data_IF_621850655659
#
_entry.id   IF_621850655659
#
_cell.length_a   1.000
_cell.length_b   1.000
_cell.length_c   1.000
_cell.angle_alpha   90.00
_cell.angle_beta   90.00
_cell.angle_gamma   90.00
#
_symmetry.space_group_name_H-M   'P 1'
#
loop_
_entity.id
_entity.type
_entity.pdbx_description
1 polymer ?
#
# COMPACT_ATOMS: atom_id res chain seq x y z
N UNK A 1 -41.37 -47.63 28.59
CA UNK A 1 -40.72 -49.10 29.04
C UNK A 1 -40.02 -48.80 30.31
N UNK A 2 -40.19 -49.33 31.49
CA UNK A 2 -39.01 -49.38 32.41
C UNK A 2 -38.15 -50.37 32.82
N UNK A 3 -37.04 -50.42 33.57
CA UNK A 3 -36.04 -51.16 33.28
C UNK A 3 -35.50 -51.51 34.71
N UNK A 4 -34.55 -51.98 35.38
CA UNK A 4 -33.77 -51.77 36.85
C UNK A 4 -32.55 -51.52 35.93
N UNK A 5 -31.48 -51.03 36.33
CA UNK A 5 -29.98 -50.94 36.63
C UNK A 5 -29.86 -50.93 38.31
N UNK A 6 -29.16 -52.13 38.93
CA UNK A 6 -28.80 -52.55 40.41
C UNK A 6 -30.08 -51.45 41.19
N UNK A 7 -29.53 -50.27 41.05
CA UNK A 7 -29.91 -49.12 41.99
C UNK A 7 -31.04 -47.77 41.60
N UNK A 8 -30.90 -48.25 40.18
CA UNK A 8 -31.61 -47.35 39.02
C UNK A 8 -32.60 -47.64 38.52
N UNK A 9 -33.15 -47.19 38.19
CA UNK A 9 -34.36 -47.10 37.10
C UNK A 9 -34.56 -46.39 35.89
N UNK A 10 -34.60 -46.96 34.66
CA UNK A 10 -34.25 -46.54 33.44
C UNK A 10 -35.76 -46.54 32.44
N UNK A 11 -35.55 -45.38 32.27
CA UNK A 11 -37.48 -45.19 31.38
C UNK A 11 -37.33 -44.35 30.31
N UNK A 12 -37.87 -45.38 29.36
CA UNK A 12 -37.55 -45.36 28.00
C UNK A 12 -38.79 -44.11 27.54
N UNK A 13 -38.80 -43.38 26.93
CA UNK A 13 -40.29 -42.58 26.73
C UNK A 13 -40.16 -41.84 25.61
N UNK A 14 -40.91 -41.12 25.03
CA UNK A 14 -41.11 -40.44 23.60
C UNK A 14 -40.19 -39.09 23.74
N UNK A 15 -39.76 -38.83 24.76
CA UNK A 15 -38.46 -37.54 25.16
C UNK A 15 -37.34 -37.91 25.22
N UNK A 16 -36.89 -39.45 25.34
CA UNK A 16 -35.16 -39.78 25.41
C UNK A 16 -35.20 -40.73 26.51
N UNK A 17 -34.32 -41.54 27.30
CA UNK A 17 -34.32 -41.70 28.20
C UNK A 17 -33.46 -41.20 29.61
N UNK A 18 -34.34 -41.73 30.31
CA UNK A 18 -33.78 -41.00 32.00
C UNK A 18 -33.58 -42.23 33.08
N UNK A 19 -32.21 -41.78 33.56
CA UNK A 19 -32.30 -42.72 34.96
C UNK A 19 -32.68 -41.63 36.02
N UNK A 20 -33.35 -42.75 37.05
CA UNK A 20 -33.90 -42.07 38.34
C UNK A 20 -33.07 -43.42 39.27
N UNK A 21 -32.93 -42.59 40.69
CA UNK A 21 -32.79 -43.19 41.39
C UNK A 21 -33.97 -44.07 42.39
N UNK A 22 -33.87 -45.05 43.00
CA UNK A 22 -34.70 -45.72 44.02
C UNK A 22 -35.75 -44.19 44.87
N UNK A 23 -34.96 -43.16 45.47
CA UNK A 23 -36.32 -42.18 45.34
C UNK A 23 -36.80 -40.99 44.69
N UNK A 24 -36.89 -41.76 43.22
CA UNK A 24 -37.51 -40.77 42.15
C UNK A 24 -36.52 -39.29 41.36
N UNK A 25 -35.61 -39.36 42.07
CA UNK A 25 -34.47 -37.58 41.97
C UNK A 25 -33.96 -38.41 40.43
N UNK A 26 -34.44 -37.84 39.50
CA UNK A 26 -33.50 -37.52 38.09
C UNK A 26 -31.72 -37.63 37.95
N UNK A 27 -31.59 -38.73 37.79
CA UNK A 27 -29.58 -38.41 37.68
C UNK A 27 -28.92 -38.35 36.36
N UNK A 28 -29.42 -38.56 35.36
CA UNK A 28 -29.38 -38.64 34.00
C UNK A 28 -30.40 -38.24 32.99
N UNK A 29 -30.47 -37.48 32.09
CA UNK A 29 -31.26 -37.74 30.62
C UNK A 29 -30.34 -37.46 29.41
N UNK A 30 -31.00 -38.61 28.91
CA UNK A 30 -29.82 -38.61 27.49
C UNK A 30 -31.23 -38.53 26.30
N UNK A 31 -30.77 -37.54 25.34
CA UNK A 31 -32.14 -36.80 24.31
C UNK A 31 -31.05 -36.46 23.14
N UNK A 32 -31.95 -35.75 22.23
CA UNK A 32 -31.21 -35.05 21.40
C UNK A 32 -30.17 -34.39 21.50
N UNK A 33 -30.18 -32.98 22.41
CA UNK A 33 -29.20 -32.66 22.34
C UNK A 33 -28.14 -33.08 23.35
N UNK A 34 -28.34 -34.38 23.90
CA UNK A 34 -27.68 -35.01 24.67
C UNK A 34 -26.58 -36.20 23.42
N UNK A 35 -26.77 -36.08 22.60
CA UNK A 35 -26.62 -36.87 21.29
C UNK A 35 -26.91 -38.13 20.92
N UNK A 36 -28.33 -38.37 21.21
CA UNK A 36 -29.28 -39.40 20.82
C UNK A 36 -29.77 -38.46 18.96
N UNK A 37 -29.81 -39.64 18.35
CA UNK A 37 -30.48 -39.30 17.32
C UNK A 37 -31.46 -39.26 16.90
N UNK A 38 -32.69 -39.64 18.04
CA UNK A 38 -34.07 -39.77 17.80
C UNK A 38 -34.81 -39.69 19.53
N UNK A 39 -35.52 -39.42 19.73
CA UNK A 39 -36.17 -39.13 21.25
C UNK A 39 -37.10 -40.72 21.65
N UNK A 40 -37.38 -41.03 20.73
CA UNK A 40 -38.51 -41.81 20.72
C UNK A 40 -38.33 -43.35 20.89
N UNK A 41 -38.00 -43.83 22.10
CA UNK A 41 -37.70 -44.69 22.65
C UNK A 41 -38.52 -46.00 22.45
N UNK A 42 -38.25 -46.66 21.90
CA UNK A 42 -38.55 -48.15 21.60
C UNK A 42 -38.86 -49.30 22.41
N UNK A 43 -37.38 -49.27 22.50
CA UNK A 43 -37.10 -50.68 23.45
C UNK A 43 -35.39 -50.73 24.17
N UNK A 44 -35.54 -50.68 25.35
CA UNK A 44 -33.79 -50.52 25.67
C UNK A 44 -33.18 -51.67 26.40
N UNK A 45 -32.53 -52.17 26.28
CA UNK A 45 -31.97 -53.70 27.70
C UNK A 45 -31.00 -53.05 27.99
N UNK A 46 -30.20 -53.73 29.30
CA UNK A 46 -29.15 -53.37 29.88
C UNK A 46 -28.15 -54.77 29.50
N UNK A 47 -27.16 -54.35 28.97
CA UNK A 47 -26.03 -55.72 28.84
C UNK A 47 -25.30 -56.14 29.79
N UNK A 48 -24.83 -57.38 29.52
CA UNK A 48 -23.77 -57.89 30.63
C UNK A 48 -22.59 -57.20 31.31
N UNK A 49 -22.41 -55.71 30.67
CA UNK A 49 -21.51 -54.96 30.94
C UNK A 49 -21.72 -53.49 31.48
N UNK A 50 -23.29 -53.93 32.28
CA UNK A 50 -24.24 -52.55 32.32
C UNK A 50 -23.76 -51.27 31.38
N UNK A 51 -23.72 -51.78 30.41
CA UNK A 51 -24.58 -50.69 29.24
C UNK A 51 -25.56 -50.98 29.09
N UNK A 52 -26.42 -49.46 28.47
CA UNK A 52 -27.67 -49.42 28.38
C UNK A 52 -27.52 -49.13 26.53
N UNK A 53 -29.05 -50.07 25.93
CA UNK A 53 -28.97 -50.63 24.62
C UNK A 53 -30.17 -49.91 24.40
N UNK A 54 -30.13 -49.43 23.65
CA UNK A 54 -32.11 -48.63 23.23
C UNK A 54 -31.87 -48.61 22.06
N UNK A 55 -33.21 -48.37 21.30
CA UNK A 55 -33.64 -48.65 19.81
C UNK A 55 -35.19 -47.49 19.80
N UNK A 56 -34.77 -47.07 18.70
CA UNK A 56 -35.59 -46.06 17.97
C UNK A 56 -35.90 -45.69 16.61
N UNK A 57 -36.55 -44.63 15.98
CA UNK A 57 -36.48 -44.48 14.56
C UNK A 57 -35.14 -43.77 13.76
N UNK A 58 -34.54 -44.59 14.41
CA UNK A 58 -32.98 -44.23 13.63
C UNK A 58 -32.03 -44.89 14.21
N UNK A 59 -32.11 -45.68 14.66
CA UNK A 59 -30.97 -46.81 14.57
C UNK A 59 -31.03 -47.33 16.05
N UNK A 60 -29.90 -47.79 17.05
CA UNK A 60 -29.70 -48.17 18.12
C UNK A 60 -28.83 -47.56 18.71
N UNK A 61 -28.79 -47.22 19.91
CA UNK A 61 -28.01 -46.28 20.70
C UNK A 61 -27.27 -47.17 21.80
N UNK A 62 -26.14 -46.88 22.06
CA UNK A 62 -25.16 -47.64 22.98
C UNK A 62 -24.53 -46.46 24.22
N UNK A 63 -24.89 -46.47 24.90
CA UNK A 63 -25.03 -45.63 26.50
C UNK A 63 -24.09 -45.80 27.44
N UNK A 64 -22.53 -45.70 27.49
CA UNK A 64 -21.84 -46.30 28.53
C UNK A 64 -21.52 -45.78 30.04
N UNK A 65 -20.95 -46.57 30.72
CA UNK A 65 -21.39 -45.99 32.07
C UNK A 65 -20.93 -44.83 32.80
N UNK A 66 -20.11 -44.22 31.70
CA UNK A 66 -20.07 -42.65 31.95
C UNK A 66 -20.73 -41.66 31.22
N UNK A 67 -22.10 -41.98 30.33
CA UNK A 67 -23.28 -41.41 29.82
C UNK A 67 -22.90 -41.08 28.57
N UNK A 68 -21.87 -41.61 27.36
CA UNK A 68 -21.10 -41.35 26.15
C UNK A 68 -22.21 -42.50 25.49
N UNK A 69 -22.93 -41.29 24.71
CA UNK A 69 -23.80 -42.28 23.19
C UNK A 69 -22.85 -42.50 22.25
N UNK A 70 -22.92 -44.51 21.56
CA UNK A 70 -22.40 -44.21 20.46
C UNK A 70 -23.66 -44.93 19.76
N UNK A 71 -24.28 -44.18 18.48
CA UNK A 71 -25.27 -44.78 17.55
C UNK A 71 -25.02 -45.34 16.60
N UNK A 72 -25.60 -46.34 16.16
CA UNK A 72 -25.44 -47.47 15.03
C UNK A 72 -26.57 -47.29 14.27
N UNK A 73 -26.40 -46.99 12.86
CA UNK A 73 -27.70 -46.99 11.90
C UNK A 73 -27.28 -48.19 10.88
N UNK A 74 -28.34 -48.15 10.02
CA UNK A 74 -28.34 -49.22 8.70
C UNK A 74 -27.10 -48.93 8.44
N UNK A 75 -26.33 -47.83 7.76
CA UNK A 75 -24.59 -47.63 7.35
C UNK A 75 -23.70 -48.59 7.92
N UNK A 76 -24.07 -49.32 9.56
CA UNK A 76 -23.41 -49.94 10.59
C UNK A 76 -23.75 -51.27 10.06
N UNK A 77 -24.65 -51.55 9.42
CA UNK A 77 -25.22 -53.05 9.42
C UNK A 77 -26.41 -53.27 10.10
N UNK A 78 -26.96 -52.40 10.37
CA UNK A 78 -28.74 -52.67 11.25
C UNK A 78 -29.37 -52.99 9.78
N UNK A 79 -30.63 -53.98 10.34
CA UNK A 79 -31.75 -54.62 9.21
C UNK A 79 -31.99 -53.00 8.71
N UNK A 80 -32.35 -52.45 9.59
CA UNK A 80 -32.61 -50.74 9.14
C UNK A 80 -32.85 -49.85 10.30
N UNK A 81 -32.95 -48.63 9.82
CA UNK A 81 -33.43 -47.58 10.91
C UNK A 81 -34.11 -47.78 11.87
N UNK A 82 -35.37 -47.78 11.08
CA UNK A 82 -36.58 -48.24 12.06
C UNK A 82 -36.58 -49.40 13.19
N UNK A 83 -37.19 -49.54 14.51
CA UNK A 83 -36.95 -50.44 15.04
C UNK A 83 -38.50 -50.48 15.92
N UNK A 84 -38.85 -51.38 16.26
CA UNK A 84 -40.41 -51.95 16.61
C UNK A 84 -40.37 -52.37 18.01
N UNK A 85 -41.31 -51.33 18.95
CA UNK A 85 -41.76 -51.14 20.09
C UNK A 85 -41.72 -52.46 20.95
N UNK A 86 -40.95 -52.71 22.32
CA UNK A 86 -40.81 -54.28 22.74
C UNK A 86 -39.83 -55.09 22.35
N UNK A 87 -39.62 -54.92 21.27
CA UNK A 87 -38.77 -56.03 20.05
C UNK A 87 -37.23 -56.14 20.80
N UNK A 88 -37.32 -56.06 21.76
CA UNK A 88 -35.97 -56.68 22.21
C UNK A 88 -35.84 -57.80 23.38
N UNK A 89 -34.31 -58.09 23.22
CA UNK A 89 -34.24 -59.66 23.32
C UNK A 89 -32.78 -59.54 23.83
N UNK A 90 -32.07 -60.31 25.00
CA UNK A 90 -31.04 -60.78 25.41
C UNK A 90 -30.91 -62.43 26.10
N UNK A 91 -30.11 -62.99 24.95
CA UNK A 91 -30.04 -64.68 25.51
C UNK A 91 -28.64 -64.75 26.59
N UNK A 92 -29.07 -65.62 27.27
CA UNK A 92 -28.12 -66.10 28.43
C UNK A 92 -26.41 -66.19 28.67
N UNK A 93 -26.21 -66.41 27.22
CA UNK A 93 -24.42 -65.90 26.57
C UNK A 93 -24.55 -64.49 26.60
N UNK A 94 -25.53 -63.68 26.17
CA UNK A 94 -25.51 -62.22 26.32
C UNK A 94 -25.33 -61.81 24.92
N UNK A 95 -25.76 -62.07 23.99
CA UNK A 95 -26.13 -61.97 22.68
C UNK A 95 -27.47 -61.19 22.95
N UNK A 96 -27.59 -60.05 22.23
CA UNK A 96 -28.83 -58.59 21.99
C UNK A 96 -29.41 -58.83 20.54
N UNK A 97 -30.69 -58.91 20.84
CA UNK A 97 -31.26 -59.22 20.01
C UNK A 97 -32.30 -57.87 19.36
N UNK A 98 -32.63 -57.38 18.69
CA UNK A 98 -33.38 -56.16 18.28
C UNK A 98 -34.15 -56.11 17.20
N UNK A 99 -35.45 -56.09 17.27
CA UNK A 99 -36.80 -56.00 15.96
C UNK A 99 -37.00 -54.81 15.10
N UNK A 100 -36.60 -54.99 14.10
CA UNK A 100 -37.49 -53.58 13.43
C UNK A 100 -38.31 -54.16 11.93
N UNK A 101 -38.39 -53.19 11.37
CA UNK A 101 -39.53 -53.20 9.97
C UNK A 101 -39.04 -54.05 8.78
N UNK A 102 -37.51 -54.11 8.92
CA UNK A 102 -37.23 -55.77 7.57
C UNK A 102 -36.20 -56.70 8.67
N UNK A 103 -36.87 -57.28 9.52
CA UNK A 103 -36.26 -58.17 10.32
C UNK A 103 -35.85 -58.05 11.67
N UNK A 104 -34.30 -58.65 12.18
CA UNK A 104 -33.72 -58.52 13.60
C UNK A 104 -32.47 -58.24 13.20
N UNK A 105 -31.35 -57.51 14.02
CA UNK A 105 -30.36 -57.59 14.55
C UNK A 105 -30.10 -58.28 15.83
N UNK A 106 -28.49 -59.15 15.52
CA UNK A 106 -28.50 -60.26 16.56
C UNK A 106 -26.76 -60.31 16.63
N UNK A 107 -26.36 -59.38 17.57
CA UNK A 107 -24.71 -59.40 18.33
C UNK A 107 -24.59 -59.39 19.22
N UNK A 108 -23.49 -59.50 19.55
CA UNK A 108 -22.70 -59.51 21.27
C UNK A 108 -22.35 -58.39 20.97
N UNK A 109 -22.18 -57.61 22.66
CA UNK A 109 -21.65 -56.01 22.55
C UNK A 109 -19.93 -56.27 22.51
N UNK A 110 -19.74 -57.31 23.23
CA UNK A 110 -18.49 -57.45 23.31
C UNK A 110 -17.62 -57.67 22.24
N UNK A 111 -18.19 -58.04 20.84
CA UNK A 111 -17.32 -58.52 19.84
C UNK A 111 -17.55 -57.00 19.01
N UNK A 112 -18.40 -55.86 19.50
CA UNK A 112 -18.31 -54.87 18.77
C UNK A 112 -16.58 -54.47 18.61
N UNK A 113 -16.21 -54.09 18.12
CA UNK A 113 -14.60 -53.40 17.52
C UNK A 113 -15.20 -52.05 17.78
N UNK A 114 -15.29 -51.42 18.18
CA UNK A 114 -15.84 -49.75 18.34
C UNK A 114 -14.45 -49.14 18.37
N UNK A 115 -13.12 -49.63 18.14
CA UNK A 115 -11.52 -48.78 17.68
C UNK A 115 -12.58 -47.58 17.11
N UNK A 116 -11.70 -46.49 17.20
CA UNK A 116 -12.36 -45.33 16.61
C UNK A 116 -10.62 -45.36 15.56
N UNK A 117 -11.82 -45.82 14.00
CA UNK A 117 -11.15 -45.73 13.12
C UNK A 117 -10.81 -44.43 12.55
N UNK A 118 -9.33 -43.72 13.11
CA UNK A 118 -9.67 -43.00 12.09
C UNK A 118 -8.98 -42.93 10.68
N UNK A 119 -10.05 -42.14 9.71
CA UNK A 119 -9.62 -42.43 8.79
C UNK A 119 -8.42 -41.91 8.03
N UNK A 120 -7.80 -42.69 7.24
CA UNK A 120 -6.73 -42.08 6.73
C UNK A 120 -7.01 -40.94 5.43
N UNK A 121 -6.63 -39.65 5.74
CA UNK A 121 -7.34 -38.55 4.93
C UNK A 121 -6.07 -38.47 3.99
N UNK A 122 -6.63 -38.36 2.40
CA UNK A 122 -5.38 -38.20 1.51
C UNK A 122 -6.17 -37.28 0.72
N UNK A 123 -5.14 -36.05 0.53
CA UNK A 123 -5.33 -35.01 -0.30
C UNK A 123 -5.07 -35.69 -2.30
N UNK A 124 -6.29 -35.29 -2.77
CA UNK A 124 -6.59 -36.06 -4.02
C UNK A 124 -6.33 -35.24 -5.33
N UNK A 125 -6.37 -34.27 -5.43
CA UNK A 125 -5.94 -33.05 -5.92
C UNK A 125 -5.40 -31.48 -5.36
N UNK A 126 -4.67 -30.75 -5.78
CA UNK A 126 -4.48 -29.40 -5.52
C UNK A 126 -4.14 -29.11 -7.12
N UNK A 127 -5.52 -27.61 -6.86
CA UNK A 127 -5.39 -26.68 -8.53
C UNK A 127 -5.12 -25.23 -7.86
N UNK A 128 -4.91 -24.71 -8.97
CA UNK A 128 -5.14 -23.31 -8.60
C UNK A 128 -5.68 -22.56 -9.88
N UNK A 129 -6.65 -21.30 -9.30
CA UNK A 129 -7.31 -20.43 -10.57
C UNK A 129 -7.58 -21.65 -11.45
N UNK A 130 -8.32 -23.21 -10.89
CA UNK A 130 -9.00 -23.82 -11.68
C UNK A 130 -7.50 -25.07 -13.11
N UNK A 131 -6.68 -24.37 -12.74
CA UNK A 131 -5.50 -25.11 -13.49
C UNK A 131 -4.81 -26.25 -12.08
N UNK A 132 -4.81 -27.03 -12.26
CA UNK A 132 -4.30 -28.37 -12.09
C UNK A 132 -2.46 -28.01 -11.56
N UNK A 133 -1.76 -28.21 -10.66
CA UNK A 133 -0.36 -28.12 -10.76
C UNK A 133 0.17 -29.18 -11.20
N UNK A 134 1.28 -28.74 -12.06
CA UNK A 134 2.23 -29.32 -12.94
C UNK A 134 2.15 -30.14 -11.40
N UNK A 135 3.03 -31.28 -11.11
CA UNK A 135 3.86 -31.83 -9.63
C UNK A 135 4.40 -33.38 -10.46
N UNK A 136 5.39 -33.41 -9.88
CA UNK A 136 5.94 -34.71 -10.11
C UNK A 136 5.74 -35.95 -9.20
N UNK A 137 5.30 -35.26 -8.06
CA UNK A 137 4.98 -35.59 -6.70
C UNK A 137 3.27 -35.81 -6.41
N UNK A 138 2.79 -37.24 -6.09
CA UNK A 138 1.95 -37.25 -5.98
C UNK A 138 1.07 -36.72 -4.53
N UNK A 139 -0.57 -35.82 -4.90
CA UNK A 139 -0.98 -34.94 -4.11
C UNK A 139 -1.27 -35.01 -2.68
N UNK A 140 -0.88 -36.80 -2.25
CA UNK A 140 -0.99 -36.63 -1.09
C UNK A 140 0.30 -36.69 -0.30
N UNK A 141 1.38 -36.29 -0.54
CA UNK A 141 2.48 -36.63 0.21
C UNK A 141 3.29 -35.31 -0.65
N UNK A 142 2.42 -34.22 -0.91
CA UNK A 142 3.30 -32.80 -0.90
C UNK A 142 2.73 -32.00 0.48
N UNK A 143 3.47 -31.87 1.41
CA UNK A 143 3.88 -30.92 2.25
C UNK A 143 3.99 -29.30 2.05
N UNK A 144 4.54 -28.93 1.18
CA UNK A 144 4.77 -27.41 1.11
C UNK A 144 4.80 -27.24 -0.48
N UNK A 145 3.97 -26.53 -0.22
CA UNK A 145 3.39 -25.40 -2.08
C UNK A 145 4.21 -24.15 -1.89
N UNK A 146 4.40 -23.20 -3.01
CA UNK A 146 4.83 -22.11 -3.11
C UNK A 146 4.01 -21.88 -4.43
N UNK A 147 3.20 -20.84 -4.21
CA UNK A 147 2.49 -20.06 -5.30
C UNK A 147 2.74 -18.25 -6.07
N UNK A 148 2.57 -18.15 -6.64
CA UNK A 148 2.56 -17.04 -6.70
C UNK A 148 1.37 -15.71 -7.19
N UNK A 149 1.30 -14.60 -6.49
CA UNK A 149 0.12 -13.87 -6.37
C UNK A 149 -0.96 -13.64 -7.32
N UNK A 150 -0.19 -14.26 -8.57
CA UNK A 150 -1.80 -14.30 -9.43
C UNK A 150 -2.11 -15.52 -9.28
N UNK A 151 -1.75 -16.62 -8.82
CA UNK A 151 -2.95 -17.82 -8.63
C UNK A 151 -3.12 -18.21 -6.99
N UNK A 152 -3.65 -17.10 -6.42
CA UNK A 152 -4.31 -17.34 -5.24
C UNK A 152 -5.12 -17.88 -4.88
N UNK A 153 -6.62 -18.25 -5.85
CA UNK A 153 -7.46 -19.27 -5.69
C UNK A 153 -6.67 -21.11 -5.18
N UNK A 154 -7.06 -21.22 -4.53
CA UNK A 154 -6.35 -22.26 -4.15
C UNK A 154 -7.63 -23.55 -4.11
N UNK A 155 -7.29 -24.58 -4.72
CA UNK A 155 -8.61 -25.32 -4.49
C UNK A 155 -8.03 -26.77 -3.83
N UNK A 156 -8.66 -27.25 -3.12
CA UNK A 156 -7.57 -28.49 -2.42
C UNK A 156 -9.35 -29.48 -2.40
N UNK A 157 -9.11 -30.73 -3.03
CA UNK A 157 -9.95 -32.13 -2.75
C UNK A 157 -8.81 -33.10 -2.19
N UNK A 158 -10.15 -33.79 -1.04
CA UNK A 158 -9.57 -34.89 -0.05
C UNK A 158 -10.74 -36.14 0.08
N UNK A 159 -10.16 -36.79 0.33
CA UNK A 159 -11.26 -38.04 0.82
C UNK A 159 -10.33 -38.87 2.12
N UNK A 160 -11.25 -39.13 2.96
CA UNK A 160 -10.93 -40.28 4.17
C UNK A 160 -11.17 -41.43 3.48
N UNK A 161 -9.97 -42.11 3.86
CA UNK A 161 -10.01 -43.67 3.38
C UNK A 161 -10.17 -44.34 4.67
N UNK A 162 -11.36 -44.96 4.86
CA UNK A 162 -11.60 -46.21 6.08
C UNK A 162 -12.70 -47.37 5.70
N UNK A 163 -12.85 -48.12 7.13
CA UNK A 163 -13.52 -48.95 6.83
C UNK A 163 -14.75 -48.44 6.55
N UNK A 164 -15.76 -47.37 6.46
CA UNK A 164 -16.82 -47.22 6.23
C UNK A 164 -16.80 -46.58 4.50
N UNK A 165 -17.88 -46.85 3.79
CA UNK A 165 -18.53 -45.92 2.76
C UNK A 165 -17.96 -44.31 2.78
N UNK A 166 -17.56 -43.73 1.69
CA UNK A 166 -16.86 -42.61 2.07
C UNK A 166 -17.91 -41.21 2.57
N UNK A 167 -19.33 -41.29 2.18
CA UNK A 167 -20.51 -40.34 3.21
C UNK A 167 -20.37 -40.05 4.80
N UNK A 168 -19.76 -41.55 5.04
CA UNK A 168 -19.93 -41.77 6.74
C UNK A 168 -19.06 -40.44 7.27
N UNK A 169 -18.40 -39.59 6.81
CA UNK A 169 -16.83 -39.05 7.64
C UNK A 169 -17.71 -37.61 7.64
N UNK A 170 -17.46 -36.81 8.40
CA UNK A 170 -17.40 -35.47 8.56
C UNK A 170 -15.96 -34.59 8.29
N UNK A 171 -15.54 -34.06 7.42
CA UNK A 171 -14.61 -33.13 7.30
C UNK A 171 -14.36 -31.33 8.08
N UNK A 172 -13.30 -31.21 8.70
CA UNK A 172 -13.21 -30.03 9.05
C UNK A 172 -11.55 -29.49 8.53
N UNK A 173 -11.61 -27.76 8.56
CA UNK A 173 -10.45 -27.80 8.27
C UNK A 173 -9.82 -26.50 9.58
N UNK A 174 -8.93 -25.72 9.27
CA UNK A 174 -8.42 -24.68 9.58
C UNK A 174 -7.23 -24.39 8.81
N UNK A 175 -7.08 -22.95 8.74
CA UNK A 175 -5.98 -22.31 7.92
C UNK A 175 -5.28 -21.21 9.40
N UNK A 176 -4.35 -21.91 9.51
CA UNK A 176 -3.12 -20.91 10.31
C UNK A 176 -2.59 -19.82 9.42
N UNK A 177 -2.55 -18.66 10.10
CA UNK A 177 -2.36 -17.28 9.17
C UNK A 177 -3.77 -16.58 9.23
N UNK A 178 -5.20 -17.39 8.58
CA UNK A 178 -5.83 -16.62 8.36
C UNK A 178 -7.15 -16.92 9.47
N UNK A 179 -7.04 -17.84 10.35
CA UNK A 179 -7.94 -18.63 11.06
C UNK A 179 -7.67 -19.30 11.81
N UNK A 180 -7.74 -19.62 13.47
CA UNK A 180 -7.05 -20.60 14.16
C UNK A 180 -8.22 -21.81 14.61
N UNK A 181 -9.41 -21.23 14.52
CA UNK A 181 -10.71 -22.07 14.44
C UNK A 181 -11.30 -22.99 13.64
N UNK A 182 -11.40 -24.50 13.98
CA UNK A 182 -12.26 -25.36 13.00
C UNK A 182 -13.30 -24.80 12.51
N UNK A 183 -13.55 -25.20 10.91
CA UNK A 183 -14.32 -24.83 10.10
C UNK A 183 -14.78 -26.40 10.25
N UNK A 184 -16.16 -26.54 10.02
CA UNK A 184 -17.22 -27.71 9.52
C UNK A 184 -17.40 -27.87 8.35
N UNK A 185 -17.31 -28.71 7.72
CA UNK A 185 -17.40 -28.70 6.26
C UNK A 185 -18.54 -29.91 5.67
N UNK A 186 -19.28 -30.74 7.01
CA UNK A 186 -19.69 -32.19 6.79
C UNK A 186 -19.33 -32.75 5.85
N UNK A 187 -19.92 -33.27 4.76
CA UNK A 187 -19.69 -34.51 3.64
C UNK A 187 -18.95 -33.91 2.89
N UNK A 188 -18.84 -32.45 2.50
CA UNK A 188 -17.88 -31.52 1.76
C UNK A 188 -16.67 -31.96 1.41
N UNK A 189 -15.92 -32.44 0.34
CA UNK A 189 -14.51 -33.31 -0.34
C UNK A 189 -13.70 -32.05 -0.59
N UNK A 190 -13.83 -30.63 -0.65
CA UNK A 190 -13.37 -29.71 -1.10
C UNK A 190 -13.12 -28.48 -0.25
N UNK A 191 -12.11 -27.53 -0.45
CA UNK A 191 -11.88 -26.06 0.43
C UNK A 191 -11.46 -25.01 -1.20
N UNK A 192 -12.07 -24.19 -1.15
CA UNK A 192 -11.87 -22.64 -1.88
C UNK A 192 -11.22 -21.73 -0.89
N UNK A 193 -9.45 -21.30 -1.30
CA UNK A 193 -9.24 -20.50 -0.67
C UNK A 193 -9.29 -19.64 -1.42
N UNK A 194 -9.18 -17.97 -1.26
CA UNK A 194 -8.30 -17.05 -1.42
C UNK A 194 -7.55 -16.31 -0.68
N UNK A 195 -6.15 -16.77 -1.21
CA UNK A 195 -4.91 -16.34 0.05
C UNK A 195 -3.73 -15.19 -0.45
N UNK A 196 -4.30 -14.33 0.17
CA UNK A 196 -3.37 -12.91 0.48
C UNK A 196 -1.88 -13.50 0.35
N UNK A 197 -0.98 -12.67 -0.10
CA UNK A 197 0.56 -12.78 0.21
C UNK A 197 1.16 -13.03 1.72
N UNK A 198 2.06 -14.53 1.82
CA UNK A 198 2.32 -14.74 3.38
C UNK A 198 2.08 -15.99 3.02
N UNK A 199 2.90 -16.62 4.79
CA UNK A 199 3.00 -18.00 4.89
C UNK A 199 1.22 -18.63 5.75
N UNK A 200 0.63 -19.80 5.29
CA UNK A 200 -0.43 -20.39 6.18
C UNK A 200 -0.17 -21.69 5.72
N UNK A 201 -0.51 -22.94 7.02
CA UNK A 201 -0.64 -23.82 7.36
C UNK A 201 -2.05 -24.18 7.24
N UNK A 202 -2.33 -25.11 6.41
CA UNK A 202 -3.95 -26.12 6.08
C UNK A 202 -3.89 -26.89 6.74
N UNK A 203 -4.46 -27.13 7.89
CA UNK A 203 -4.80 -28.60 8.79
C UNK A 203 -6.25 -29.10 8.35
N UNK A 204 -5.98 -30.34 7.59
CA UNK A 204 -7.37 -31.54 7.56
C UNK A 204 -7.36 -32.09 8.21
N UNK A 205 -8.29 -32.66 8.78
CA UNK A 205 -9.32 -33.90 9.82
C UNK A 205 -10.51 -34.47 9.25
N UNK A 206 -10.91 -35.74 8.96
CA UNK A 206 -12.39 -36.56 8.74
C UNK A 206 -12.25 -37.10 10.27
N UNK A 207 -13.81 -37.44 10.94
CA UNK A 207 -14.09 -38.04 11.88
C UNK A 207 -15.14 -38.70 11.40
N UNK A 208 -16.43 -39.08 12.56
CA UNK A 208 -17.32 -39.70 12.25
C UNK A 208 -18.32 -38.19 12.81
N UNK A 209 -17.94 -37.37 13.62
CA UNK A 209 -19.02 -36.31 14.04
C UNK A 209 -17.44 -34.59 14.08
N UNK A 210 -18.46 -33.77 13.87
CA UNK A 210 -17.05 -32.41 13.99
C UNK A 210 -17.05 -33.05 15.58
N UNK A 211 -15.87 -32.52 16.01
CA UNK A 211 -14.83 -32.46 16.91
C UNK A 211 -13.50 -31.08 16.74
N UNK A 212 -13.69 -30.06 17.95
CA UNK A 212 -12.64 -29.03 17.87
C UNK A 212 -11.22 -29.32 18.58
N UNK A 213 -11.38 -30.88 19.38
CA UNK A 213 -10.09 -30.63 20.00
C UNK A 213 -9.24 -31.91 19.04
N UNK A 214 -10.27 -32.24 17.61
CA UNK A 214 -9.49 -33.05 16.78
C UNK A 214 -7.82 -33.25 16.08
N UNK A 215 -7.41 -33.89 16.02
CA UNK A 215 -5.93 -33.68 15.77
C UNK A 215 -5.69 -33.76 14.15
N UNK A 216 -4.64 -32.59 13.57
CA UNK A 216 -4.91 -32.59 12.20
C UNK A 216 -4.17 -33.96 11.45
N UNK A 217 -4.95 -34.39 10.73
CA UNK A 217 -4.63 -35.90 10.13
C UNK A 217 -4.14 -35.50 8.26
N UNK A 218 -3.73 -34.27 7.99
CA UNK A 218 -3.37 -33.70 6.78
C UNK A 218 -2.98 -32.20 7.14
N UNK A 219 -1.68 -31.96 6.50
CA UNK A 219 -0.87 -30.51 6.87
C UNK A 219 -0.42 -30.27 5.55
N UNK A 220 -0.67 -29.17 4.89
CA UNK A 220 -0.14 -28.75 3.86
C UNK A 220 -0.09 -27.03 4.23
N UNK A 221 1.42 -27.02 4.13
CA UNK A 221 2.37 -25.89 3.85
C UNK A 221 2.21 -25.13 2.58
N UNK A 222 1.86 -23.69 2.88
CA UNK A 222 1.38 -22.90 1.78
C UNK A 222 2.42 -21.31 1.96
N UNK A 223 3.17 -21.22 0.72
CA UNK A 223 3.54 -19.78 0.72
C UNK A 223 3.36 -19.17 -0.76
N UNK A 224 2.39 -17.97 -0.53
CA UNK A 224 1.90 -17.04 -1.61
C UNK A 224 3.10 -15.82 -1.50
N UNK A 225 3.51 -15.86 -2.75
CA UNK A 225 5.07 -14.45 -3.01
C UNK A 225 4.22 -13.34 -3.23
N UNK A 226 4.98 -12.61 -2.72
CA UNK A 226 4.34 -11.11 -2.73
C UNK A 226 4.52 -10.86 -4.63
N UNK A 227 3.98 -9.69 -5.39
CA UNK A 227 4.60 -9.51 -6.51
C UNK A 227 6.18 -8.85 -6.59
N UNK A 228 6.38 -8.80 -8.18
CA UNK A 228 8.07 -8.43 -7.86
C UNK A 228 8.07 -7.21 -7.58
N UNK A 229 7.07 -6.66 -8.59
CA UNK A 229 6.54 -4.82 -8.27
C UNK A 229 7.01 -4.05 -7.03
N UNK A 230 6.41 -5.16 -5.45
CA UNK A 230 6.59 -4.72 -3.87
C UNK A 230 7.36 -5.42 -3.11
N UNK A 231 8.41 -6.07 -4.03
CA UNK A 231 9.65 -6.47 -3.48
C UNK A 231 10.53 -5.35 -3.38
N UNK A 232 11.70 -5.26 -2.10
CA UNK A 232 12.57 -4.44 -1.72
C UNK A 232 13.70 -4.07 -2.88
N UNK A 233 13.95 -4.95 -3.46
CA UNK A 233 14.70 -4.52 -4.64
C UNK A 233 14.21 -3.57 -6.03
N UNK A 234 13.02 -3.57 -6.25
CA UNK A 234 12.32 -3.20 -6.91
C UNK A 234 11.39 -1.51 -6.64
N UNK A 235 11.66 -1.44 -5.41
CA UNK A 235 11.14 -0.04 -4.74
C UNK A 235 12.02 0.48 -4.46
N UNK A 236 13.68 0.03 -4.29
CA UNK A 236 14.93 0.50 -4.71
C UNK A 236 15.52 0.88 -5.65
N UNK A 237 15.28 0.33 -6.70
CA UNK A 237 15.10 0.68 -8.41
C UNK A 237 14.97 1.91 -8.79
N UNK A 238 13.20 1.94 -8.68
CA UNK A 238 12.78 2.54 -8.86
C UNK A 238 12.77 3.67 -8.46
N UNK A 239 13.22 3.90 -7.17
CA UNK A 239 13.27 5.64 -6.31
C UNK A 239 14.94 6.37 -6.75
N UNK A 240 15.70 5.15 -6.96
CA UNK A 240 16.92 5.25 -7.59
C UNK A 240 16.62 5.89 -8.59
N UNK A 241 15.88 5.47 -9.30
CA UNK A 241 15.46 5.25 -11.51
C UNK A 241 15.17 7.17 -11.03
N UNK A 242 13.61 7.49 -10.16
CA UNK A 242 13.16 8.49 -9.86
C UNK A 242 14.49 9.59 -9.57
N UNK A 243 14.97 9.66 -8.46
CA UNK A 243 16.00 10.67 -7.94
C UNK A 243 17.14 10.80 -9.09
N UNK A 244 17.36 9.80 -10.23
CA UNK A 244 18.05 10.20 -11.41
C UNK A 244 17.74 10.88 -12.14
N UNK A 245 16.01 10.51 -12.15
CA UNK A 245 15.77 11.82 -13.62
C UNK A 245 14.98 13.05 -13.16
N UNK A 246 14.99 13.41 -11.39
CA UNK A 246 14.83 14.49 -11.16
C UNK A 246 16.49 14.97 -10.91
N UNK A 247 17.02 14.11 -11.00
CA UNK A 247 18.76 15.27 -10.72
C UNK A 247 18.78 15.94 -12.72
N UNK A 248 18.65 14.97 -13.20
CA UNK A 248 18.90 15.20 -14.79
C UNK A 248 17.93 16.29 -15.16
N UNK A 249 16.65 15.99 -14.68
CA UNK A 249 15.97 17.38 -14.99
C UNK A 249 16.18 18.60 -14.66
N UNK A 250 16.88 18.52 -12.73
CA UNK A 250 16.90 19.46 -12.34
C UNK A 250 18.57 20.31 -13.26
N UNK A 251 19.33 19.52 -13.46
CA UNK A 251 20.55 20.05 -14.55
C UNK A 251 20.18 20.42 -15.82
N UNK A 252 18.90 19.94 -16.19
CA UNK A 252 19.07 20.30 -17.83
C UNK A 252 18.36 22.01 -17.36
N UNK A 253 17.39 22.02 -16.46
CA UNK A 253 16.93 23.59 -16.17
C UNK A 253 18.24 24.38 -15.64
N UNK A 254 19.06 24.29 -14.83
CA UNK A 254 19.98 24.74 -14.29
C UNK A 254 20.90 25.07 -15.52
N UNK A 255 21.51 24.06 -16.32
CA UNK A 255 21.78 24.46 -17.58
C UNK A 255 21.68 25.51 -18.24
N UNK A 256 20.29 25.56 -18.58
CA UNK A 256 19.56 26.25 -19.23
C UNK A 256 19.52 27.72 -18.96
N UNK A 257 19.14 28.15 -17.67
CA UNK A 257 19.02 29.45 -16.96
C UNK A 257 20.63 29.65 -16.44
N UNK A 258 22.16 28.70 -16.36
CA UNK A 258 23.43 29.01 -16.43
C UNK A 258 23.60 29.72 -17.64
N UNK A 259 23.26 29.09 -19.24
CA UNK A 259 23.47 29.42 -20.83
C UNK A 259 23.02 31.04 -20.64
N UNK A 260 21.49 31.26 -20.43
CA UNK A 260 20.60 32.87 -20.36
C UNK A 260 21.48 33.81 -19.63
N UNK A 261 21.84 33.22 -18.13
CA UNK A 261 22.73 34.35 -17.47
C UNK A 261 24.03 34.91 -18.19
N UNK A 262 24.75 33.74 -18.74
CA UNK A 262 26.00 34.03 -19.58
C UNK A 262 25.56 34.96 -20.74
N UNK A 263 24.85 34.46 -21.32
CA UNK A 263 24.55 35.35 -22.70
C UNK A 263 24.06 36.90 -22.55
N UNK A 264 23.52 37.31 -21.37
CA UNK A 264 23.04 38.51 -20.50
C UNK A 264 24.57 39.00 -19.97
N UNK A 265 25.48 38.23 -19.61
CA UNK A 265 26.34 39.18 -19.15
C UNK A 265 27.10 39.49 -20.32
N UNK A 266 27.68 38.39 -21.34
CA UNK A 266 28.29 39.12 -22.27
C UNK A 266 27.69 40.03 -23.54
N UNK A 267 26.24 40.04 -23.58
CA UNK A 267 25.77 41.39 -24.09
C UNK A 267 25.92 42.07 -23.01
N UNK A 268 26.38 42.61 -21.90
CA UNK A 268 26.64 43.62 -21.23
C UNK A 268 27.58 44.34 -21.28
N UNK A 269 29.06 43.39 -21.61
CA UNK A 269 30.41 43.33 -21.51
C UNK A 269 30.54 44.29 -23.22
N UNK A 270 29.83 43.74 -24.01
CA UNK A 270 29.52 44.27 -25.57
C UNK A 270 29.13 45.81 -25.26
N UNK A 271 27.98 46.06 -24.67
CA UNK A 271 27.46 47.07 -24.37
C UNK A 271 28.32 48.38 -24.24
N UNK A 272 29.84 47.65 -22.77
CA UNK A 272 30.54 48.71 -22.61
C UNK A 272 31.78 48.44 -23.61
N UNK A 273 31.78 47.61 -24.07
CA UNK A 273 32.98 48.10 -25.15
C UNK A 273 32.35 48.89 -26.26
N UNK A 274 31.21 48.52 -26.63
CA UNK A 274 30.60 49.52 -27.99
C UNK A 274 30.70 51.23 -27.31
N UNK A 275 30.00 51.60 -25.95
CA UNK A 275 29.99 52.44 -25.44
C UNK A 275 31.71 53.08 -25.27
N UNK A 276 32.57 52.15 -24.77
CA UNK A 276 33.86 52.59 -24.79
C UNK A 276 34.56 53.24 -26.11
N UNK A 277 34.14 52.51 -27.07
CA UNK A 277 34.74 52.49 -28.81
C UNK A 277 34.18 53.97 -29.34
N UNK A 278 32.95 54.34 -28.77
CA UNK A 278 31.97 55.09 -29.45
C UNK A 278 32.31 56.66 -29.06
N UNK A 279 32.63 56.70 -26.75
CA UNK A 279 33.46 57.85 -26.37
C UNK A 279 34.57 57.95 -26.71
N UNK A 280 35.49 57.05 -27.58
CA UNK A 280 37.02 57.15 -28.43
C UNK A 280 36.85 57.75 -29.72
N UNK A 281 36.02 57.14 -30.47
CA UNK A 281 35.70 57.76 -31.44
C UNK A 281 35.45 59.46 -31.65
N UNK A 282 34.69 59.82 -30.39
CA UNK A 282 33.64 61.26 -30.36
C UNK A 282 34.76 61.93 -30.49
N UNK A 283 35.82 61.43 -29.08
CA UNK A 283 37.13 61.96 -27.99
C UNK A 283 38.06 62.60 -29.23
N UNK A 284 38.17 61.65 -30.50
CA UNK A 284 39.44 61.25 -31.25
C UNK A 284 39.15 62.20 -33.10
N UNK A 285 37.79 61.43 -33.50
CA UNK A 285 37.76 62.02 -34.46
C UNK A 285 36.58 63.61 -34.54
N UNK A 286 35.97 63.62 -33.54
CA UNK A 286 35.11 64.91 -33.85
C UNK A 286 35.77 65.96 -32.74
N UNK A 287 35.94 65.48 -31.90
CA UNK A 287 37.18 66.63 -31.05
C UNK A 287 38.19 67.12 -31.63
N UNK A 288 39.18 66.21 -32.56
CA UNK A 288 39.91 67.30 -33.10
C UNK A 288 39.06 67.68 -34.73
N UNK A 289 38.59 67.56 -35.12
CA UNK A 289 37.78 68.22 -36.46
C UNK A 289 37.45 69.39 -35.46
N UNK A 290 36.52 69.53 -34.65
CA UNK A 290 35.94 70.69 -34.20
C UNK A 290 36.84 71.86 -33.79
N UNK A 291 38.29 71.12 -33.11
CA UNK A 291 39.49 72.18 -32.66
C UNK A 291 39.74 72.44 -33.32
N UNK A 292 40.15 71.99 -34.85
CA UNK A 292 40.71 72.12 -35.82
C UNK A 292 39.81 73.50 -36.56
N UNK A 293 38.07 73.26 -36.81
CA UNK A 293 37.62 74.18 -37.36
C UNK A 293 37.64 75.47 -36.60
N UNK A 294 37.61 75.65 -35.24
CA UNK A 294 37.88 76.85 -34.72
C UNK A 294 39.11 77.41 -34.76
N UNK A 295 40.16 76.83 -35.13
CA UNK A 295 41.58 76.73 -35.24
C UNK A 295 41.69 77.99 -36.62
N UNK A 296 40.88 77.04 -38.03
CA UNK A 296 40.97 77.87 -38.96
C UNK A 296 39.81 79.24 -39.07
N UNK A 297 38.76 79.36 -38.01
CA UNK A 297 37.85 79.92 -37.91
C UNK A 297 39.07 81.29 -37.30
N UNK A 298 39.43 81.64 -36.23
CA UNK A 298 40.69 81.77 -35.48
C UNK A 298 41.75 82.40 -36.32
N UNK A 299 42.53 81.56 -37.85
CA UNK A 299 43.10 82.29 -38.53
C UNK A 299 42.13 83.46 -39.90
N UNK A 300 41.30 82.97 -39.54
CA UNK A 300 40.09 83.05 -40.85
C UNK A 300 40.28 84.99 -40.15
N UNK A 301 39.83 85.16 -39.12
CA UNK A 301 39.35 86.55 -38.74
C UNK A 301 40.53 86.99 -38.14
N UNK A 302 42.14 86.42 -38.08
CA UNK A 302 43.58 87.55 -38.05
C UNK A 302 43.55 88.19 -39.41
N UNK A 303 43.06 87.30 -40.08
CA UNK A 303 43.32 87.63 -42.02
C UNK A 303 42.35 88.89 -42.68
N UNK A 304 40.96 88.66 -42.70
CA UNK A 304 40.07 89.27 -42.89
C UNK A 304 39.48 89.91 -42.04
N UNK A 305 39.66 90.37 -40.71
CA UNK A 305 38.86 91.16 -39.79
C UNK A 305 37.77 90.77 -39.32
N UNK A 306 36.82 90.97 -38.52
CA UNK A 306 36.15 90.42 -37.52
C UNK A 306 34.96 90.70 -38.33
N UNK A 307 34.45 89.29 -39.19
CA UNK A 307 32.90 89.59 -39.52
C UNK A 307 31.88 88.10 -38.64
N UNK A 308 30.83 88.98 -38.60
CA UNK A 308 29.66 88.94 -38.01
C UNK A 308 29.24 87.02 -38.11
N UNK A 309 29.48 86.43 -39.22
CA UNK A 309 29.57 85.29 -39.98
C UNK A 309 30.43 84.03 -39.57
N UNK A 310 31.77 84.53 -39.03
CA UNK A 310 32.77 83.90 -38.80
C UNK A 310 32.57 83.84 -37.04
N UNK A 311 32.44 84.95 -36.41
CA UNK A 311 31.91 84.84 -35.03
C UNK A 311 30.43 83.33 -34.47
N UNK A 312 29.51 83.73 -35.34
CA UNK A 312 28.65 82.69 -35.34
C UNK A 312 29.07 81.42 -35.67
N UNK A 313 29.87 81.06 -36.62
CA UNK A 313 30.90 79.88 -36.60
C UNK A 313 31.52 79.48 -35.86
N UNK A 314 32.39 80.33 -35.21
CA UNK A 314 33.30 80.09 -34.04
C UNK A 314 31.95 79.52 -32.35
N UNK A 315 31.32 80.32 -32.19
CA UNK A 315 30.36 80.02 -31.28
C UNK A 315 29.38 79.08 -31.81
N UNK A 316 29.52 78.22 -32.89
CA UNK A 316 28.80 77.21 -33.23
C UNK A 316 29.51 75.54 -33.00
N UNK A 317 30.91 76.36 -33.33
CA UNK A 317 32.08 75.36 -33.28
C UNK A 317 32.05 75.10 -31.59
N UNK A 318 32.18 75.99 -30.93
CA UNK A 318 32.19 76.11 -29.36
C UNK A 318 31.06 75.28 -28.67
N UNK A 319 29.29 75.44 -28.90
CA UNK A 319 28.46 74.89 -28.83
C UNK A 319 28.71 73.12 -29.43
N UNK A 320 29.72 72.88 -30.42
CA UNK A 320 29.56 71.68 -30.55
C UNK A 320 30.80 71.08 -29.58
N UNK A 321 31.77 71.58 -29.17
CA UNK A 321 32.48 70.92 -28.43
C UNK A 321 32.48 70.79 -27.21
N UNK A 322 31.81 71.27 -26.64
CA UNK A 322 30.92 71.84 -25.57
C UNK A 322 29.62 70.42 -25.06
N UNK A 323 29.23 70.78 -26.45
CA UNK A 323 28.29 69.33 -26.04
C UNK A 323 28.92 68.23 -26.57
N UNK A 324 29.39 68.05 -27.31
CA UNK A 324 30.84 66.36 -27.60
C UNK A 324 31.42 66.00 -26.02
N UNK A 325 32.13 67.13 -25.37
CA UNK A 325 32.55 66.84 -24.02
C UNK A 325 31.92 66.39 -23.13
N UNK A 326 30.69 66.85 -22.82
CA UNK A 326 29.45 66.42 -22.18
C UNK A 326 29.00 65.21 -22.67
N UNK A 327 28.74 64.56 -23.62
CA UNK A 327 28.21 63.75 -24.34
C UNK A 327 29.21 62.46 -23.85
N UNK A 328 30.68 62.58 -24.09
CA UNK A 328 31.58 62.07 -23.56
C UNK A 328 31.31 61.40 -22.19
N UNK A 329 31.46 62.29 -21.14
CA UNK A 329 31.36 62.56 -19.91
C UNK A 329 30.22 61.66 -19.45
N UNK A 330 29.15 61.54 -20.07
CA UNK A 330 27.93 60.94 -19.99
C UNK A 330 28.11 59.21 -20.29
N UNK A 331 28.67 59.14 -21.49
CA UNK A 331 29.05 57.69 -21.94
C UNK A 331 30.11 56.82 -21.26
N UNK A 332 31.03 57.83 -20.68
CA UNK A 332 31.52 57.35 -19.57
C UNK A 332 31.71 57.00 -18.19
N UNK A 333 30.78 58.25 -18.23
CA UNK A 333 30.40 58.00 -16.48
C UNK A 333 28.75 57.53 -16.70
N UNK A 334 28.75 56.21 -15.41
CA UNK A 334 27.55 55.29 -15.87
C UNK A 334 26.83 56.07 -14.38
N UNK A 335 27.24 56.74 -13.65
CA UNK A 335 26.96 56.98 -12.07
C UNK A 335 27.27 58.52 -11.86
N UNK A 336 26.46 59.54 -11.32
CA UNK A 336 27.14 60.94 -10.81
C UNK A 336 26.51 60.89 -9.65
N UNK A 337 27.32 60.97 -8.70
CA UNK A 337 26.82 61.41 -7.16
C UNK A 337 25.77 62.86 -7.19
N UNK A 338 25.34 62.99 -6.30
CA UNK A 338 24.62 64.16 -6.32
C UNK A 338 25.80 65.27 -6.09
N UNK A 339 26.81 64.99 -5.09
CA UNK A 339 27.67 65.79 -4.66
C UNK A 339 28.86 66.56 -5.88
N UNK A 340 28.96 65.19 -7.04
CA UNK A 340 29.58 65.94 -8.30
C UNK A 340 29.15 66.84 -9.15
N UNK A 341 27.37 66.72 -9.33
CA UNK A 341 26.69 67.34 -10.08
C UNK A 341 26.70 68.83 -9.26
N UNK A 342 26.77 69.53 -8.05
CA UNK A 342 26.45 70.25 -7.83
C UNK A 342 27.88 71.14 -7.33
N UNK A 343 28.97 70.77 -7.43
CA UNK A 343 30.23 71.47 -7.42
C UNK A 343 30.29 71.39 -8.77
N UNK A 344 29.95 70.58 -9.64
CA UNK A 344 29.82 70.96 -11.70
C UNK A 344 28.62 72.73 -11.54
N UNK A 345 27.58 72.49 -11.02
CA UNK A 345 26.76 73.22 -10.84
C UNK A 345 27.16 74.78 -11.02
N UNK A 346 28.23 74.70 -9.34
CA UNK A 346 28.11 75.83 -8.78
C UNK A 346 29.57 76.42 -9.64
N UNK A 347 30.11 75.51 -10.22
CA UNK A 347 30.95 76.09 -11.04
C UNK A 347 30.88 76.50 -12.46
N UNK A 348 29.57 76.15 -12.62
CA UNK A 348 28.75 76.91 -13.99
C UNK A 348 28.06 78.33 -13.68
N UNK A 349 27.25 78.43 -12.29
CA UNK A 349 27.38 79.43 -12.08
C UNK A 349 28.35 80.81 -11.94
N UNK A 350 29.65 80.26 -10.90
CA UNK A 350 30.78 80.86 -11.20
C UNK A 350 30.69 81.67 -12.33
N UNK A 351 31.20 80.99 -13.29
CA UNK A 351 31.49 81.47 -14.78
C UNK A 351 30.83 82.01 -15.80
N UNK A 352 29.74 82.06 -15.28
CA UNK A 352 28.30 82.90 -16.26
C UNK A 352 28.22 84.14 -14.87
N UNK A 353 28.63 84.26 -13.80
CA UNK A 353 28.70 85.76 -13.08
C UNK A 353 29.46 86.35 -13.06
N UNK A 354 30.39 85.46 -13.55
CA UNK A 354 31.88 86.61 -13.72
C UNK A 354 31.65 87.82 -14.66
N UNK A 355 31.22 87.69 -15.17
CA UNK A 355 30.81 88.88 -16.10
C UNK A 355 29.72 89.71 -15.93
N UNK A 356 29.02 89.86 -14.69
CA UNK A 356 27.99 90.61 -14.35
C UNK A 356 28.86 90.82 -12.48
N UNK A 357 29.63 92.23 -12.86
CA UNK A 357 30.33 93.04 -11.62
C UNK A 357 29.31 93.62 -10.83
N UNK A 358 27.85 93.77 -10.90
CA UNK A 358 27.25 94.11 -9.45
C UNK A 358 26.39 92.83 -8.75
N UNK A 359 26.92 91.87 -9.10
CA UNK A 359 26.32 90.49 -8.73
C UNK A 359 26.84 89.90 -7.84
N UNK A 360 27.06 89.68 -6.47
CA UNK A 360 27.30 88.73 -5.65
C UNK A 360 27.11 87.66 -5.95
N UNK A 361 28.18 86.47 -5.62
CA UNK A 361 27.32 84.87 -5.55
C UNK A 361 27.47 84.10 -4.40
N UNK A 362 27.11 83.88 -3.18
CA UNK A 362 27.33 82.96 -1.84
C UNK A 362 26.90 81.97 -2.72
N UNK A 363 27.07 80.56 -2.37
CA UNK A 363 26.72 79.15 -2.19
C UNK A 363 27.03 78.66 -0.87
N UNK A 364 25.73 78.12 -0.29
CA UNK A 364 25.99 77.26 1.09
C UNK A 364 25.06 75.75 0.37
N UNK A 365 25.61 74.46 0.94
CA UNK A 365 25.44 73.50 0.20
C UNK A 365 24.99 72.53 1.41
N UNK A 366 23.96 71.60 2.09
CA UNK A 366 23.80 70.56 3.04
C UNK A 366 23.21 69.47 1.90
N UNK A 367 24.05 68.44 1.26
CA UNK A 367 23.48 67.19 0.85
C UNK A 367 23.11 66.45 2.48
N UNK A 368 21.95 66.30 1.98
CA UNK A 368 20.98 64.94 3.13
C UNK A 368 21.50 63.73 2.74
N UNK A 369 21.50 63.39 1.14
CA UNK A 369 21.44 61.87 0.85
C UNK A 369 22.16 62.37 -0.27
N UNK A 370 23.61 61.41 -0.65
CA UNK A 370 24.85 61.80 -1.89
C UNK A 370 23.89 60.55 -2.68
N UNK A 371 22.84 60.77 -3.04
CA UNK A 371 21.84 59.62 -4.18
C UNK A 371 22.67 59.56 -5.56
N UNK A 372 22.80 57.98 -5.94
CA UNK A 372 23.30 58.13 -7.05
C UNK A 372 22.74 58.12 -8.32
N UNK A 373 22.76 59.48 -9.33
CA UNK A 373 22.27 59.55 -10.67
C UNK A 373 22.62 59.26 -11.74
N UNK A 374 21.41 58.42 -12.91
CA UNK A 374 22.21 58.18 -14.00
C UNK A 374 22.46 58.88 -15.01
N UNK A 375 23.79 59.22 -15.49
CA UNK A 375 24.02 59.65 -16.24
C UNK A 375 23.10 60.49 -17.04
N UNK A 376 22.14 59.96 -17.71
CA UNK A 376 21.06 60.43 -18.72
C UNK A 376 20.18 61.51 -17.66
N UNK A 377 19.90 61.45 -16.50
CA UNK A 377 19.26 62.50 -15.69
C UNK A 377 20.18 63.71 -15.34
N UNK A 378 21.39 63.37 -15.34
CA UNK A 378 22.55 64.42 -14.83
C UNK A 378 22.37 65.58 -15.98
N UNK A 379 22.46 64.99 -17.41
CA UNK A 379 22.62 66.16 -18.39
C UNK A 379 21.72 66.97 -18.92
N UNK A 380 20.25 66.12 -18.36
CA UNK A 380 18.85 67.11 -18.08
C UNK A 380 18.98 68.35 -17.38
N UNK A 381 19.63 68.06 -16.14
CA UNK A 381 20.02 69.08 -14.86
C UNK A 381 21.13 70.06 -15.15
N UNK A 382 22.42 70.00 -16.13
CA UNK A 382 22.81 70.61 -16.29
C UNK A 382 22.51 71.76 -17.38
N UNK A 383 21.63 71.55 -18.29
CA UNK A 383 21.40 71.81 -19.23
C UNK A 383 20.49 73.68 -18.71
N UNK A 384 20.36 73.98 -17.44
CA UNK A 384 19.44 74.78 -17.17
C UNK A 384 20.44 75.52 -16.26
#
# INVERSE_FOLDING_TARGET
>A
MMLKNQKNWILGTSKGLYEFNDQTILIHAWNIQKGLPDENIYSAIIDKDNQIWCSHDKGISKINQKGDITNFSKSEGLQDDEFNYGAVAQTSDGQLFFGGVKGLNAFYPRQLNLDRVIPKLVITKISSNDNSLPTDTAFWNIQYLQFQQHDNRLKIQFTAIGSKLGNAYNYQYRVIGLDKEWKNLLHVREINLALNPGKYKIEIAAGKQFDKELLAQQTLEIEVLPPFYLSWWFLFSATISFLTSAWFLIKLISQRKYRKKMQSLAMLEQLEKERQRISRDLHDNMGAYTSALMANVDKLKSVQGEHTELNKIQSNAEQILNSLRETIWVLNNKETNVSDFSDGFKTYCFNVLKNFEEISFESSEEIVSNSILSASAAIHLNKL
#
